data_IF_337408920129
#
_entry.id   IF_337408920129
#
_cell.length_a   1.000
_cell.length_b   1.000
_cell.length_c   1.000
_cell.angle_alpha   90.00
_cell.angle_beta   90.00
_cell.angle_gamma   90.00
#
_symmetry.space_group_name_H-M   'P 1'
#
loop_
_entity.id
_entity.type
_entity.pdbx_description
1 polymer ?
#
# COMPACT_ATOMS: atom_id res chain seq x y z
N UNK A 1 2.28 -59.73 12.26
CA UNK A 1 3.15 -58.39 12.30
C UNK A 1 2.95 -57.40 13.67
N UNK A 2 3.89 -57.36 14.17
CA UNK A 2 4.30 -56.49 15.55
C UNK A 2 3.54 -55.91 16.24
N UNK A 3 2.93 -55.77 17.43
CA UNK A 3 2.07 -55.20 18.19
C UNK A 3 3.11 -53.75 18.54
N UNK A 4 3.75 -53.96 18.58
CA UNK A 4 5.46 -52.96 19.32
C UNK A 4 5.27 -52.03 17.61
N UNK A 5 5.20 -52.81 16.54
CA UNK A 5 5.37 -51.36 15.67
C UNK A 5 3.93 -51.28 15.11
N UNK A 6 2.91 -51.57 15.34
CA UNK A 6 1.64 -50.70 15.09
C UNK A 6 1.02 -49.73 16.05
N UNK A 7 1.48 -50.02 17.37
CA UNK A 7 1.55 -48.90 18.28
C UNK A 7 2.69 -47.40 17.72
N UNK A 8 4.05 -48.19 17.69
CA UNK A 8 4.79 -46.80 16.74
C UNK A 8 4.07 -46.45 15.85
N UNK A 9 3.61 -46.89 15.15
CA UNK A 9 2.76 -46.75 14.04
C UNK A 9 1.46 -45.62 14.17
N UNK A 10 1.27 -45.99 15.00
CA UNK A 10 -0.54 -45.28 15.52
C UNK A 10 0.20 -43.71 16.34
N UNK A 11 1.05 -43.80 16.95
CA UNK A 11 1.85 -42.82 17.60
C UNK A 11 2.34 -41.63 16.98
N UNK A 12 3.68 -41.98 15.81
CA UNK A 12 3.78 -41.40 14.49
C UNK A 12 2.67 -41.20 13.73
N UNK A 13 1.42 -41.30 13.45
CA UNK A 13 0.45 -40.95 13.08
C UNK A 13 -0.46 -39.43 13.43
N UNK A 14 -0.62 -39.85 15.02
CA UNK A 14 -1.45 -39.25 15.75
C UNK A 14 -0.22 -37.65 15.69
N UNK A 15 1.18 -37.45 15.94
CA UNK A 15 1.90 -36.83 15.93
C UNK A 15 1.90 -35.85 14.74
N UNK A 16 2.29 -36.64 13.71
CA UNK A 16 1.97 -36.05 11.97
C UNK A 16 0.25 -35.71 11.88
N UNK A 17 -0.72 -36.00 12.19
CA UNK A 17 -1.99 -35.49 12.64
C UNK A 17 -1.86 -33.91 12.87
N UNK A 18 -1.22 -33.80 14.57
CA UNK A 18 -1.18 -32.89 14.71
C UNK A 18 -0.14 -31.90 13.94
N UNK A 19 1.10 -31.92 13.44
CA UNK A 19 1.72 -31.25 13.16
C UNK A 19 0.73 -30.72 11.70
N UNK A 20 0.20 -31.53 10.90
CA UNK A 20 -0.68 -30.89 9.83
C UNK A 20 -1.44 -30.24 10.55
N UNK A 21 -2.19 -30.56 11.56
CA UNK A 21 -3.67 -29.84 12.13
C UNK A 21 -2.92 -28.42 12.70
N UNK A 22 -2.08 -28.15 13.12
CA UNK A 22 -1.48 -26.81 13.41
C UNK A 22 -1.02 -26.00 12.56
N UNK A 23 -0.23 -26.60 11.43
CA UNK A 23 0.26 -25.99 10.12
C UNK A 23 -0.93 -25.15 9.10
N UNK A 24 -2.34 -26.06 8.86
CA UNK A 24 -3.58 -25.80 8.69
C UNK A 24 -4.31 -24.84 9.73
N UNK A 25 -4.40 -24.83 10.82
CA UNK A 25 -4.73 -23.21 11.61
C UNK A 25 -4.08 -22.53 11.66
N UNK A 26 -2.53 -22.50 11.60
CA UNK A 26 -1.61 -21.04 11.23
C UNK A 26 -2.16 -20.61 9.89
N UNK A 27 -2.05 -21.19 8.66
CA UNK A 27 -2.28 -20.80 7.35
C UNK A 27 -3.58 -20.17 7.53
N UNK A 28 -4.64 -20.60 8.25
CA UNK A 28 -6.11 -20.33 8.03
C UNK A 28 -6.09 -19.04 9.04
N UNK A 29 -5.57 -18.50 10.37
CA UNK A 29 -5.30 -17.64 10.97
C UNK A 29 -4.45 -16.65 10.63
N UNK A 30 -3.17 -16.79 9.75
CA UNK A 30 -2.92 -15.66 8.81
C UNK A 30 -3.34 -15.31 7.88
N UNK A 31 -4.25 -16.07 7.36
CA UNK A 31 -4.95 -15.64 5.61
C UNK A 31 -6.19 -14.68 6.53
N UNK A 32 -7.21 -14.98 7.38
CA UNK A 32 -7.88 -14.11 8.15
C UNK A 32 -7.44 -12.87 8.34
N UNK A 33 -6.26 -12.95 9.03
CA UNK A 33 -5.83 -11.86 9.86
C UNK A 33 -5.28 -10.85 8.13
N UNK A 34 -4.56 -11.18 7.38
CA UNK A 34 -4.26 -10.38 6.07
C UNK A 34 -5.76 -10.42 5.72
N UNK A 35 -6.96 -11.09 5.37
CA UNK A 35 -8.18 -10.26 4.92
C UNK A 35 -8.90 -9.24 5.38
N UNK A 36 -8.24 -9.60 6.81
CA UNK A 36 -8.82 -8.41 7.86
C UNK A 36 -8.24 -6.84 7.96
N UNK A 37 -7.23 -7.02 7.63
CA UNK A 37 -5.81 -5.76 7.82
C UNK A 37 -6.26 -5.10 6.15
N UNK A 38 -6.42 -5.69 5.16
CA UNK A 38 -6.74 -5.02 3.70
C UNK A 38 -8.61 -4.76 3.59
N UNK A 39 -9.06 -5.45 4.04
CA UNK A 39 -10.64 -4.56 4.39
C UNK A 39 -10.48 -3.67 5.61
N UNK A 40 -9.97 -3.53 6.84
CA UNK A 40 -9.64 -2.20 7.27
C UNK A 40 -9.32 -0.97 6.47
N UNK A 41 -8.38 -1.36 5.79
CA UNK A 41 -7.62 -0.19 4.53
C UNK A 41 -8.68 -0.13 3.46
N UNK A 42 -9.60 -0.43 3.46
CA UNK A 42 -10.47 -0.68 2.09
C UNK A 42 -11.51 0.52 3.27
N UNK A 43 -12.35 -0.04 4.18
CA UNK A 43 -13.36 0.60 4.55
C UNK A 43 -12.54 2.19 4.98
N UNK A 44 -11.40 2.38 5.50
CA UNK A 44 -10.56 3.67 5.68
C UNK A 44 -10.49 4.56 4.22
N UNK A 45 -10.78 4.01 3.58
CA UNK A 45 -10.54 4.76 2.33
C UNK A 45 -9.51 4.26 1.81
N UNK A 46 -8.31 4.22 2.21
CA UNK A 46 -6.85 3.98 1.97
C UNK A 46 -6.92 3.81 0.13
N UNK A 47 -7.27 2.65 -0.30
CA UNK A 47 -7.46 3.04 -1.82
C UNK A 47 -8.21 4.28 -2.65
N UNK A 48 -9.15 4.55 -2.13
CA UNK A 48 -9.70 5.77 -3.07
C UNK A 48 -8.41 7.15 -2.53
N UNK A 49 -8.01 7.45 -1.50
CA UNK A 49 -7.20 8.00 -1.36
C UNK A 49 -5.54 8.19 -2.37
N UNK A 50 -5.44 6.72 -2.68
CA UNK A 50 -4.55 6.56 -3.32
C UNK A 50 -4.55 7.19 -4.56
N UNK A 51 -6.14 6.52 -5.21
CA UNK A 51 -7.01 7.16 -6.23
C UNK A 51 -6.85 8.65 -6.46
N UNK A 52 -7.06 9.20 -5.22
CA UNK A 52 -7.20 10.65 -5.23
C UNK A 52 -5.62 11.28 -5.76
N UNK A 53 -4.87 10.90 -5.06
CA UNK A 53 -3.31 11.47 -5.27
C UNK A 53 -2.92 10.82 -6.86
N UNK A 54 -3.13 9.87 -7.21
CA UNK A 54 -2.89 9.40 -8.46
C UNK A 54 -4.01 9.80 -9.41
N UNK A 55 -5.07 11.00 -9.31
CA UNK A 55 -5.52 11.80 -10.34
C UNK A 55 -5.41 12.84 -10.03
N UNK A 56 -4.59 13.60 -9.39
CA UNK A 56 -4.16 14.92 -8.73
C UNK A 56 -2.54 15.24 -9.61
N UNK A 57 -1.74 13.98 -9.66
CA UNK A 57 -0.84 13.69 -10.46
C UNK A 57 -1.18 13.61 -11.86
N UNK A 58 -2.13 12.99 -12.24
CA UNK A 58 -2.53 12.89 -14.23
C UNK A 58 -3.05 14.29 -14.03
N UNK A 59 -3.74 15.28 -13.58
CA UNK A 59 -4.10 16.35 -13.78
C UNK A 59 -2.97 17.48 -13.97
N UNK A 60 -2.02 17.33 -12.93
CA UNK A 60 -1.32 18.10 -12.95
C UNK A 60 0.29 17.66 -14.21
N UNK A 61 0.18 16.93 -14.85
CA UNK A 61 1.07 16.53 -16.39
C UNK A 61 -0.10 16.95 -17.18
N UNK A 62 -1.47 16.85 -17.40
CA UNK A 62 -2.29 17.26 -18.13
C UNK A 62 -2.37 19.10 -18.59
N UNK A 63 -2.44 19.41 -16.94
CA UNK A 63 -2.76 21.15 -17.00
C UNK A 63 -0.97 21.65 -17.87
N UNK A 64 -0.10 20.69 -17.15
CA UNK A 64 1.33 21.62 -17.27
C UNK A 64 1.43 21.01 -19.09
N UNK A 65 0.95 20.27 -19.99
CA UNK A 65 1.76 19.91 -21.00
C UNK A 65 0.48 21.08 -22.06
N UNK A 66 -0.59 20.99 -21.81
CA UNK A 66 -1.70 22.20 -22.49
C UNK A 66 -1.77 23.65 -22.23
N UNK A 67 -1.61 23.92 -20.69
CA UNK A 67 -1.90 25.53 -20.54
C UNK A 67 -0.55 26.03 -19.54
N UNK A 68 0.53 25.14 -19.44
CA UNK A 68 1.24 25.73 -18.60
C UNK A 68 0.35 25.97 -17.02
N UNK A 69 1.75 25.62 -16.31
CA UNK A 69 1.25 25.41 -14.72
C UNK A 69 1.03 27.11 -14.55
N UNK A 70 0.09 27.85 -14.08
CA UNK A 70 -0.03 29.10 -13.10
C UNK A 70 0.44 28.66 -11.78
N UNK A 71 0.63 30.16 -11.22
CA UNK A 71 0.73 30.37 -9.77
C UNK A 71 -0.23 29.75 -8.93
N UNK A 72 -1.18 30.14 -9.13
CA UNK A 72 -2.16 29.88 -8.75
C UNK A 72 -2.91 27.97 -8.49
N UNK A 73 -2.76 27.96 -9.74
CA UNK A 73 -3.27 26.26 -10.30
C UNK A 73 -2.02 25.41 -9.15
N UNK A 74 -0.96 25.93 -9.33
CA UNK A 74 0.30 25.15 -8.74
C UNK A 74 0.40 24.94 -6.85
N UNK A 75 -0.03 26.07 -5.96
CA UNK A 75 -0.62 26.09 -4.88
C UNK A 75 -2.00 25.37 -4.92
N UNK A 76 -2.80 25.52 -5.75
CA UNK A 76 -4.32 24.54 -5.26
C UNK A 76 -3.56 22.76 -5.45
N UNK A 77 -2.96 22.56 -6.47
CA UNK A 77 -2.20 21.19 -6.37
C UNK A 77 -1.13 20.55 -5.23
N UNK A 78 -0.58 21.56 -4.61
CA UNK A 78 0.30 21.93 -3.49
C UNK A 78 -0.50 21.35 -2.25
N UNK A 79 -1.84 22.33 -2.68
CA UNK A 79 -2.46 22.20 -1.15
C UNK A 79 -3.91 20.94 -1.08
N UNK A 80 -4.15 20.28 -2.49
CA UNK A 80 -5.02 19.16 -2.50
C UNK A 80 -3.95 17.51 -1.97
N UNK A 81 -2.56 18.12 -2.45
CA UNK A 81 -1.62 16.85 -2.58
C UNK A 81 -1.10 16.74 -0.86
N UNK A 82 -0.90 18.04 0.07
CA UNK A 82 -1.22 18.04 1.34
C UNK A 82 -1.87 17.70 1.74
N UNK A 83 -3.29 18.11 1.63
CA UNK A 83 -4.77 17.38 2.66
C UNK A 83 -4.34 15.96 2.10
N UNK A 84 -4.31 15.49 0.73
CA UNK A 84 -4.40 13.64 0.50
C UNK A 84 -3.34 13.12 1.22
N UNK A 85 -2.39 14.02 1.49
CA UNK A 85 -0.89 13.20 2.41
C UNK A 85 -1.50 13.28 3.83
N UNK A 86 -2.21 13.83 4.80
CA UNK A 86 -2.48 13.70 5.79
C UNK A 86 -3.43 13.27 6.01
N UNK A 87 -4.75 13.18 5.48
CA UNK A 87 -5.06 11.90 5.21
C UNK A 87 -5.19 10.54 4.85
N UNK A 88 -3.94 10.27 4.57
CA UNK A 88 -3.31 8.96 3.80
C UNK A 88 -2.77 8.67 5.03
N UNK A 89 -1.71 9.82 5.65
CA UNK A 89 -1.12 9.68 7.34
C UNK A 89 -1.68 8.94 8.11
N UNK A 90 -2.86 9.87 8.10
CA UNK A 90 -3.98 8.90 9.93
C UNK A 90 -4.32 7.52 9.11
N UNK A 91 -4.76 6.86 7.99
CA UNK A 91 -5.11 5.68 7.38
C UNK A 91 -3.94 5.18 7.83
N UNK A 92 -2.70 5.34 7.21
CA UNK A 92 -1.71 4.42 7.90
C UNK A 92 -1.37 4.43 9.28
N UNK A 93 -1.82 5.23 10.34
CA UNK A 93 -1.34 5.61 11.67
C UNK A 93 -2.54 4.56 12.10
N UNK A 94 -3.61 4.39 11.13
CA UNK A 94 -4.45 3.49 11.99
C UNK A 94 -4.37 2.12 11.44
N UNK A 95 -4.48 1.91 10.25
CA UNK A 95 -3.67 0.10 10.23
C UNK A 95 -2.71 -0.08 10.52
N UNK A 96 -1.21 0.45 10.57
CA UNK A 96 -0.42 0.06 11.19
C UNK A 96 -0.15 -0.24 12.88
N UNK A 97 -0.91 0.12 13.81
CA UNK A 97 -0.97 0.40 15.09
C UNK A 97 -0.77 -1.31 15.65
N UNK A 98 -0.75 -2.62 14.92
CA UNK A 98 -0.73 -3.83 15.36
C UNK A 98 0.65 -4.17 15.16
N UNK A 99 0.61 -5.51 15.58
CA UNK A 99 1.37 -6.66 14.77
C UNK A 99 1.25 -7.20 13.49
N UNK A 100 1.40 -6.66 12.62
CA UNK A 100 1.15 -6.76 11.13
C UNK A 100 2.59 -7.57 10.22
N UNK A 101 2.38 -8.91 9.93
CA UNK A 101 3.48 -9.85 9.13
C UNK A 101 3.93 -8.81 8.00
N UNK A 102 3.13 -7.91 7.58
CA UNK A 102 3.43 -7.71 5.98
C UNK A 102 2.83 -6.10 5.96
N UNK A 103 3.62 -4.88 7.00
CA UNK A 103 2.73 -3.90 6.50
C UNK A 103 2.60 -2.78 5.23
N UNK A 104 2.11 -2.02 4.89
CA UNK A 104 1.84 -1.68 3.64
C UNK A 104 2.54 -0.21 3.92
N UNK A 105 3.49 -0.32 3.29
CA UNK A 105 4.65 1.24 3.18
C UNK A 105 4.35 2.23 2.22
N UNK A 106 3.63 3.06 2.87
CA UNK A 106 3.60 4.79 2.45
C UNK A 106 4.44 5.71 2.10
N UNK A 107 6.03 5.29 2.91
CA UNK A 107 6.95 6.15 2.96
C UNK A 107 7.24 6.32 1.35
N UNK A 108 7.50 5.82 0.55
CA UNK A 108 7.63 6.26 -0.76
C UNK A 108 6.61 6.99 -1.40
N UNK A 109 5.45 7.20 -1.42
CA UNK A 109 4.14 7.83 -1.39
C UNK A 109 4.15 9.42 -0.58
N UNK A 110 5.09 9.54 0.30
CA UNK A 110 5.12 10.61 1.10
C UNK A 110 6.15 11.62 0.81
N UNK A 111 7.35 10.60 0.70
CA UNK A 111 8.56 11.29 -0.17
C UNK A 111 8.16 11.76 -1.80
N UNK A 112 7.71 11.49 -2.61
CA UNK A 112 7.05 11.42 -3.79
C UNK A 112 6.34 12.61 -3.50
N UNK A 113 5.01 12.88 -2.72
CA UNK A 113 4.02 13.54 -2.37
C UNK A 113 5.04 15.12 -2.28
N UNK A 114 6.27 14.89 -1.07
CA UNK A 114 7.48 16.05 -0.87
C UNK A 114 7.81 16.98 -1.82
N UNK A 115 8.44 15.52 -3.18
CA UNK A 115 9.12 16.21 -4.14
C UNK A 115 8.56 16.56 -5.08
N UNK A 116 7.35 16.30 -5.39
CA UNK A 116 6.45 17.11 -6.84
C UNK A 116 6.09 18.33 -5.96
N UNK A 117 5.31 18.26 -4.39
CA UNK A 117 5.53 19.96 -4.11
C UNK A 117 6.56 20.90 -4.10
N UNK A 118 7.81 20.10 -3.80
CA UNK A 118 8.68 21.03 -4.17
C UNK A 118 9.03 21.37 -5.52
N UNK A 119 9.03 20.50 -6.15
CA UNK A 119 9.34 20.73 -7.97
C UNK A 119 8.11 22.15 -8.10
N UNK A 120 6.58 21.89 -8.10
CA UNK A 120 5.45 22.91 -7.68
C UNK A 120 6.10 24.47 -7.55
N UNK A 121 6.85 24.47 -6.09
CA UNK A 121 7.39 25.57 -5.61
C UNK A 121 7.99 26.31 -6.39
N UNK A 122 8.69 25.41 -6.86
CA UNK A 122 10.26 25.83 -7.77
C UNK A 122 9.94 26.47 -9.45
N UNK A 123 9.81 27.41 -9.61
CA UNK A 123 9.62 27.98 -10.88
C UNK A 123 10.58 27.76 -12.20
N UNK A 124 12.27 27.56 -11.66
CA UNK A 124 13.44 27.03 -11.97
C UNK A 124 12.87 25.25 -12.44
N UNK A 125 12.28 24.89 -12.32
CA UNK A 125 12.19 23.46 -12.23
C UNK A 125 10.88 22.93 -13.01
N UNK A 126 10.11 23.66 -13.85
CA UNK A 126 8.83 23.92 -14.84
C UNK A 126 9.26 22.52 -15.35
N UNK A 127 10.14 22.36 -16.20
CA UNK A 127 10.63 21.50 -17.21
C UNK A 127 10.34 19.97 -16.49
N UNK A 128 11.07 19.88 -15.70
CA UNK A 128 10.81 18.73 -14.68
C UNK A 128 9.73 18.19 -14.20
N UNK A 129 8.48 18.95 -13.78
CA UNK A 129 7.45 19.30 -13.16
C UNK A 129 6.83 17.66 -14.16
N UNK A 130 7.00 17.55 -15.20
CA UNK A 130 6.30 15.65 -15.51
C UNK A 130 6.73 14.62 -15.38
N UNK A 131 8.11 14.85 -15.52
CA UNK A 131 9.55 13.81 -15.24
C UNK A 131 8.70 12.84 -13.84
N UNK A 132 8.93 14.48 -12.86
CA UNK A 132 9.06 13.82 -11.30
C UNK A 132 7.41 13.33 -11.01
N UNK A 133 6.41 13.65 -11.38
CA UNK A 133 4.83 13.54 -11.50
C UNK A 133 4.93 11.85 -11.55
N UNK A 134 6.03 11.44 -13.03
CA UNK A 134 5.27 10.21 -13.87
C UNK A 134 5.87 9.35 -13.01
N UNK A 135 7.19 9.78 -12.66
CA UNK A 135 7.84 8.62 -11.59
C UNK A 135 6.78 8.45 -10.02
N UNK A 136 6.02 9.78 -10.07
CA UNK A 136 5.39 9.25 -8.44
C UNK A 136 4.30 8.16 -9.33
N UNK A 137 3.51 8.68 -9.84
CA UNK A 137 2.55 7.88 -10.35
C UNK A 137 3.05 6.76 -10.68
N UNK A 138 4.20 6.08 -11.26
CA UNK A 138 4.86 4.63 -11.48
C UNK A 138 5.05 3.97 -9.58
N UNK A 139 5.29 5.01 -8.60
CA UNK A 139 5.80 4.86 -7.38
C UNK A 139 4.09 4.38 -6.54
N UNK A 140 3.11 4.98 -7.17
CA UNK A 140 1.81 5.03 -6.81
C UNK A 140 0.86 3.07 -6.91
N UNK A 141 1.45 3.24 -8.51
CA UNK A 141 1.20 2.20 -9.73
C UNK A 141 1.74 0.73 -8.86
N UNK A 142 2.96 0.82 -8.30
CA UNK A 142 3.65 -0.35 -7.79
C UNK A 142 3.21 -0.66 -6.44
N UNK A 143 3.09 0.30 -5.52
CA UNK A 143 2.27 -0.40 -4.06
C UNK A 143 1.25 -0.56 -4.38
N UNK A 144 0.45 -0.41 -5.41
CA UNK A 144 -1.12 -0.66 -5.82
C UNK A 144 -1.38 -2.50 -5.87
N UNK A 145 -0.18 -2.87 -6.47
CA UNK A 145 0.31 -3.90 -7.06
C UNK A 145 0.89 -4.70 -6.06
N UNK A 146 1.42 -4.16 -5.08
CA UNK A 146 1.72 -4.70 -3.67
C UNK A 146 1.02 -5.04 -2.56
N UNK A 147 -0.42 -4.04 -2.62
CA UNK A 147 -1.28 -4.06 -2.29
C UNK A 147 -2.29 -5.22 -2.51
N UNK A 148 -2.21 -5.41 -3.72
CA UNK A 148 -3.09 -6.52 -4.61
C UNK A 148 -2.60 -7.92 -4.28
N UNK A 149 -1.11 -7.94 -4.01
CA UNK A 149 -0.30 -9.06 -3.95
C UNK A 149 -0.73 -9.61 -2.47
N UNK A 150 -0.49 -8.59 -1.36
CA UNK A 150 -1.19 -8.85 -0.06
C UNK A 150 -2.62 -9.40 -0.31
N UNK A 151 -3.43 -8.81 -0.82
CA UNK A 151 -4.52 -9.77 -0.87
C UNK A 151 -4.97 -11.05 -1.22
N UNK A 152 -3.88 -11.69 -2.40
CA UNK A 152 -4.59 -12.55 -3.33
C UNK A 152 -3.37 -13.80 -2.38
N UNK A 153 -2.28 -13.36 -0.83
CA UNK A 153 -1.33 -14.39 -0.64
C UNK A 153 -2.69 -15.51 0.20
#
# INVERSE_FOLDING_TARGET
MNDKLKKILRTSLTYLCIVVLTLVLNHFYDQSRTQSYIEEFKERKGAQLLNEISETYKTTVEQHSNYKLNKEMKRKLIDRLNRLSSQLHTVDQQINRGHVDHPIDFTFIYHDIKLVNLTLSDATKDDIIPVIVLHSMEGIGELKKEITYIQYR
#
